data_IF_988836996003
#
_entry.id   IF_988836996003
#
_cell.length_a   1.000
_cell.length_b   1.000
_cell.length_c   1.000
_cell.angle_alpha   90.00
_cell.angle_beta   90.00
_cell.angle_gamma   90.00
#
_symmetry.space_group_name_H-M   'P 1'
#
loop_
_entity.id
_entity.type
_entity.pdbx_description
1 polymer ?
#
# COMPACT_ATOMS: atom_id res chain seq x y z
N UNK A 1 14.12 3.65 14.21
CA UNK A 1 13.49 3.02 13.58
C UNK A 1 13.43 3.12 11.74
N UNK A 2 13.95 4.49 11.19
CA UNK A 2 14.16 4.59 10.01
C UNK A 2 15.84 3.98 9.16
N UNK A 3 16.34 4.22 10.03
CA UNK A 3 17.69 3.83 9.55
C UNK A 3 17.80 2.21 9.62
N UNK A 4 17.04 1.54 10.84
CA UNK A 4 17.00 0.03 10.83
C UNK A 4 15.69 -0.75 9.64
N UNK A 5 14.56 0.44 9.24
CA UNK A 5 13.98 -0.26 7.82
C UNK A 5 14.85 0.23 6.54
N UNK A 6 15.74 1.05 6.27
CA UNK A 6 16.21 0.88 5.14
C UNK A 6 17.59 0.21 4.88
N UNK A 7 18.16 -0.27 6.19
CA UNK A 7 19.21 -1.18 6.15
C UNK A 7 18.45 -2.67 5.82
N UNK A 8 16.78 -3.08 6.68
CA UNK A 8 16.26 -3.96 6.25
C UNK A 8 16.46 -4.17 4.30
N UNK A 9 15.11 -2.96 4.21
CA UNK A 9 14.88 -3.09 3.11
C UNK A 9 16.06 -3.14 1.90
N UNK A 10 17.14 -2.37 1.93
CA UNK A 10 18.66 -2.63 1.32
C UNK A 10 19.33 -4.37 1.44
N UNK A 11 18.88 -4.37 2.12
CA UNK A 11 18.87 -6.48 2.26
C UNK A 11 18.77 -7.13 1.97
N UNK A 12 17.30 -7.09 2.15
CA UNK A 12 15.89 -7.63 1.54
C UNK A 12 16.17 -7.75 -0.34
N UNK A 13 16.67 -6.71 -1.08
CA UNK A 13 16.41 -6.19 -2.28
C UNK A 13 17.19 -4.81 -3.10
N UNK A 14 16.64 -4.15 -4.25
CA UNK A 14 17.21 -3.13 -4.26
C UNK A 14 16.10 -1.97 -4.83
N UNK A 15 16.24 -1.38 -3.75
CA UNK A 15 15.01 -0.21 -4.30
C UNK A 15 15.38 0.93 -5.47
N UNK A 16 13.86 0.71 -5.86
CA UNK A 16 13.96 1.47 -7.48
C UNK A 16 12.71 2.29 -6.70
N UNK A 17 13.37 3.94 -7.09
CA UNK A 17 12.18 4.47 -6.88
C UNK A 17 12.04 5.75 -7.93
N UNK A 18 11.05 6.24 -8.60
CA UNK A 18 10.90 6.89 -9.62
C UNK A 18 9.26 7.82 -9.15
N UNK A 19 9.01 8.76 -9.59
CA UNK A 19 8.21 9.85 -9.85
C UNK A 19 9.05 10.66 -8.10
N UNK A 20 7.81 11.78 -7.94
CA UNK A 20 8.20 12.68 -6.98
C UNK A 20 6.82 13.34 -6.78
N UNK A 21 6.96 13.85 -5.35
CA UNK A 21 5.72 14.93 -4.99
C UNK A 21 5.92 16.00 -5.11
N UNK A 22 4.78 17.30 -5.86
CA UNK A 22 4.85 18.19 -6.18
C UNK A 22 5.39 19.23 -5.29
N UNK A 23 6.20 20.14 -5.45
CA UNK A 23 6.71 20.85 -4.23
C UNK A 23 5.55 21.97 -3.79
N UNK A 24 4.68 21.94 -3.92
CA UNK A 24 3.30 22.31 -3.89
C UNK A 24 2.44 22.00 -2.78
N UNK A 25 2.53 20.48 -2.75
CA UNK A 25 1.87 19.70 -2.26
C UNK A 25 2.43 19.33 -0.68
N UNK A 26 3.98 19.64 -0.81
CA UNK A 26 4.69 19.42 0.90
C UNK A 26 3.49 20.26 1.96
N UNK A 27 3.34 19.53 2.81
CA UNK A 27 2.85 19.86 4.33
C UNK A 27 0.98 19.99 3.84
N UNK A 28 0.88 19.59 2.29
CA UNK A 28 -0.45 19.81 2.54
C UNK A 28 -1.29 18.22 2.77
N UNK A 29 -2.58 18.34 3.09
CA UNK A 29 -3.35 16.98 3.44
C UNK A 29 -3.14 16.31 2.13
N UNK A 30 -2.11 14.86 2.44
CA UNK A 30 -1.59 14.36 1.59
C UNK A 30 -2.49 12.50 1.88
N UNK A 31 -2.87 11.92 0.41
CA UNK A 31 -3.28 10.57 0.72
C UNK A 31 -2.32 9.82 -0.28
N UNK A 32 -1.61 9.03 0.29
CA UNK A 32 -1.46 7.92 -0.45
C UNK A 32 -1.34 6.86 -0.85
N UNK A 33 -2.19 6.31 -2.05
CA UNK A 33 -3.04 5.40 -2.41
C UNK A 33 -2.21 4.30 -3.28
N UNK A 34 -2.02 3.25 -2.67
CA UNK A 34 -0.93 2.06 -3.39
C UNK A 34 -1.76 0.87 -3.20
N UNK A 35 -1.49 -0.04 -4.07
CA UNK A 35 -1.57 -1.29 -4.80
C UNK A 35 -0.70 -1.98 -3.27
N UNK A 36 -1.51 -3.48 -3.25
CA UNK A 36 -0.94 -3.98 -2.01
C UNK A 36 -0.42 -5.72 -2.67
N UNK A 37 0.81 -5.86 -2.78
CA UNK A 37 1.15 -7.65 -3.20
C UNK A 37 1.72 -8.48 -2.42
N UNK A 38 2.54 -7.58 -1.45
CA UNK A 38 3.24 -8.35 -0.09
C UNK A 38 2.97 -7.34 1.35
N UNK A 39 3.25 -8.53 2.33
CA UNK A 39 3.39 -8.51 3.28
C UNK A 39 4.41 -7.24 3.90
N UNK A 40 5.32 -7.27 2.59
CA UNK A 40 7.07 -5.96 2.25
C UNK A 40 6.82 -4.93 2.65
N UNK A 41 5.54 -5.01 1.74
CA UNK A 41 5.13 -3.57 1.05
C UNK A 41 5.00 -2.24 1.77
N UNK A 42 4.43 -2.48 2.99
CA UNK A 42 4.84 -0.79 3.77
C UNK A 42 5.78 -0.62 4.05
N UNK A 43 6.69 -1.43 4.33
CA UNK A 43 8.40 -1.22 4.47
C UNK A 43 9.46 -0.86 3.38
N UNK A 44 8.99 -1.65 2.13
CA UNK A 44 9.44 -0.62 0.89
C UNK A 44 8.74 0.79 0.96
N UNK A 45 7.89 0.62 0.93
CA UNK A 45 7.03 2.31 0.73
C UNK A 45 7.68 2.95 1.56
N UNK A 46 7.97 2.83 3.45
CA UNK A 46 8.25 3.57 4.19
C UNK A 46 9.69 4.08 3.56
N UNK A 47 11.06 3.06 3.31
CA UNK A 47 12.10 3.06 2.25
C UNK A 47 11.79 4.36 1.15
N UNK A 48 10.79 3.79 0.20
CA UNK A 48 10.74 4.66 -0.61
C UNK A 48 10.12 6.46 -0.52
N UNK A 49 9.30 6.10 1.01
CA UNK A 49 8.44 7.67 0.80
C UNK A 49 10.47 8.95 1.55
N UNK A 50 11.03 7.99 2.36
CA UNK A 50 12.06 8.67 2.01
C UNK A 50 12.85 9.13 1.53
N UNK A 51 12.92 8.49 0.12
CA UNK A 51 13.98 9.17 -0.65
C UNK A 51 13.15 10.46 -1.50
N UNK A 52 12.17 10.83 -1.44
CA UNK A 52 11.28 11.67 -1.46
C UNK A 52 10.97 12.62 -0.41
N UNK A 53 11.94 12.66 0.39
CA UNK A 53 11.58 13.05 2.12
C UNK A 53 10.29 13.43 2.82
N UNK A 54 9.17 12.06 2.70
CA UNK A 54 8.23 12.04 3.09
C UNK A 54 8.26 10.73 4.68
N UNK A 55 7.56 11.18 5.57
CA UNK A 55 7.16 10.11 6.78
C UNK A 55 5.55 9.91 6.75
N UNK A 56 5.02 9.03 6.04
CA UNK A 56 3.72 8.93 5.88
C UNK A 56 3.22 7.44 6.93
N UNK A 57 2.31 8.07 8.14
CA UNK A 57 1.84 7.22 8.72
C UNK A 57 0.66 6.02 7.52
N UNK A 58 0.44 4.94 8.28
CA UNK A 58 -0.05 4.13 7.87
C UNK A 58 -1.49 3.65 8.29
N UNK A 59 -2.98 3.61 7.17
CA UNK A 59 -3.86 2.83 8.08
C UNK A 59 -3.65 1.33 8.20
N UNK A 60 -4.13 0.60 9.02
CA UNK A 60 -3.89 -0.89 9.39
C UNK A 60 -5.29 -0.92 9.72
N UNK A 61 -5.59 -2.63 9.90
CA UNK A 61 -6.47 -3.38 10.19
C UNK A 61 -6.44 -3.08 12.21
N UNK A 62 -6.87 -3.06 12.51
CA UNK A 62 -6.97 -2.44 14.42
C UNK A 62 -6.45 -3.90 14.97
N UNK A 63 -6.88 -5.20 13.95
CA UNK A 63 -6.13 -6.34 15.27
C UNK A 63 -4.78 -6.31 14.87
N UNK A 64 -3.87 -5.52 14.27
CA UNK A 64 -2.73 -5.29 14.06
C UNK A 64 -2.12 -4.82 14.86
N UNK A 65 -2.77 -3.89 15.56
CA UNK A 65 -2.41 -2.85 16.51
C UNK A 65 -2.48 -3.77 17.86
N UNK A 66 -3.37 -4.47 18.17
CA UNK A 66 -3.71 -5.58 18.99
C UNK A 66 -2.55 -6.71 19.59
N UNK A 67 -1.69 -6.85 18.66
CA UNK A 67 -0.39 -8.02 18.74
C UNK A 67 0.44 -7.08 19.34
N UNK A 68 0.95 -7.96 20.60
CA UNK A 68 1.54 -7.63 21.27
C UNK A 68 3.06 -7.70 20.65
N UNK A 69 4.03 -6.50 21.26
CA UNK A 69 5.39 -6.09 20.53
C UNK A 69 4.99 -5.38 19.38
N UNK A 70 4.55 -6.11 18.11
CA UNK A 70 4.58 -5.46 16.83
C UNK A 70 3.54 -4.35 16.88
N UNK A 71 2.22 -4.05 17.66
CA UNK A 71 0.96 -3.10 18.37
C UNK A 71 1.73 -2.03 18.87
N UNK A 72 2.42 -2.51 19.59
CA UNK A 72 3.55 -1.31 20.34
C UNK A 72 4.27 -0.21 19.62
N UNK A 73 4.99 -0.74 19.14
CA UNK A 73 5.97 -0.65 17.68
C UNK A 73 5.10 0.29 17.02
N UNK A 74 4.01 -0.19 16.22
CA UNK A 74 3.52 0.66 15.38
C UNK A 74 3.09 1.49 15.67
N UNK A 75 1.86 1.38 17.17
CA UNK A 75 1.50 2.27 17.64
C UNK A 75 2.07 3.88 17.85
N UNK A 76 3.50 3.91 18.70
CA UNK A 76 4.77 4.34 19.06
C UNK A 76 5.48 5.51 17.76
N UNK A 77 4.93 4.47 16.61
CA UNK A 77 4.94 4.80 15.22
C UNK A 77 4.24 5.90 14.70
N UNK A 78 2.94 5.95 15.18
CA UNK A 78 1.59 7.06 14.36
C UNK A 78 0.96 6.45 14.13
N UNK A 79 1.10 5.14 13.71
CA UNK A 79 0.05 4.41 12.66
C UNK A 79 -1.21 4.03 13.46
N UNK A 80 -2.23 4.68 12.24
CA UNK A 80 -3.61 4.26 12.75
C UNK A 80 -4.37 3.18 12.63
N UNK A 81 -5.12 2.71 13.57
CA UNK A 81 -5.96 1.62 13.58
C UNK A 81 -7.25 1.65 12.59
N UNK A 82 -7.77 1.18 12.19
CA UNK A 82 -9.24 1.00 11.77
C UNK A 82 -9.76 -0.75 11.96
N UNK A 83 -10.98 -0.75 12.87
CA UNK A 83 -11.38 -1.95 12.72
C UNK A 83 -12.95 -1.63 11.84
N UNK A 84 -12.83 -2.10 11.30
CA UNK A 84 -14.36 -1.92 9.73
C UNK A 84 -15.43 -2.19 10.21
N UNK A 85 -15.63 -3.54 11.44
CA UNK A 85 -16.78 -3.64 11.73
C UNK A 85 -17.07 -3.53 12.80
N UNK A 86 -16.84 -2.41 13.29
CA UNK A 86 -17.22 -1.66 14.90
C UNK A 86 -17.42 -0.71 14.34
N UNK A 87 -18.37 -0.06 15.58
CA UNK A 87 -18.99 0.93 15.90
C UNK A 87 -17.72 2.41 15.85
N UNK A 88 -16.37 2.34 15.77
CA UNK A 88 -15.32 2.68 16.06
C UNK A 88 -14.70 2.88 14.74
N UNK A 89 -15.59 2.81 13.28
CA UNK A 89 -14.85 3.27 12.11
C UNK A 89 -15.31 4.83 11.95
N UNK A 90 -16.29 5.25 12.69
CA UNK A 90 -16.33 6.92 12.11
C UNK A 90 -15.49 7.40 13.25
N UNK A 91 -14.96 7.22 14.29
CA UNK A 91 -13.64 7.54 14.83
C UNK A 91 -12.49 7.36 14.38
N UNK A 92 -11.87 6.23 13.47
CA UNK A 92 -10.89 6.06 13.27
C UNK A 92 -10.81 7.18 11.73
N UNK A 93 -12.52 7.49 11.77
CA UNK A 93 -12.14 8.09 9.79
C UNK A 93 -11.75 9.47 10.60
N UNK A 94 -12.57 10.43 11.58
CA UNK A 94 -12.02 11.69 12.43
C UNK A 94 -10.35 11.52 12.44
N UNK A 95 -10.17 10.69 13.02
CA UNK A 95 -8.18 10.68 13.27
C UNK A 95 -7.50 10.95 11.69
N UNK A 96 -8.10 9.63 10.92
CA UNK A 96 -7.40 10.17 9.86
C UNK A 96 -7.38 11.33 9.32
N UNK A 97 -8.24 12.48 9.01
CA UNK A 97 -8.49 13.53 8.60
C UNK A 97 -8.14 14.57 9.58
N UNK A 98 -8.05 13.96 10.90
CA UNK A 98 -7.64 15.53 11.77
C UNK A 98 -5.93 15.13 11.06
N UNK A 99 -5.54 13.79 11.26
CA UNK A 99 -3.77 13.57 10.41
C UNK A 99 -3.42 14.36 9.39
N UNK A 100 -4.48 14.08 8.38
CA UNK A 100 -4.45 14.80 7.17
C UNK A 100 -4.12 16.30 7.20
N UNK A 101 -5.16 17.10 7.97
CA UNK A 101 -5.12 18.64 8.06
C UNK A 101 -4.02 18.72 8.78
N UNK A 102 -2.98 18.19 9.86
CA UNK A 102 -1.87 18.60 10.40
C UNK A 102 -1.22 18.18 9.84
N UNK A 103 -1.22 18.24 8.31
CA UNK A 103 0.26 17.93 7.08
C UNK A 103 0.99 16.32 7.51
N UNK A 104 0.27 15.51 7.82
CA UNK A 104 1.13 14.05 7.94
C UNK A 104 0.52 13.24 6.77
N UNK A 105 1.17 12.83 5.89
CA UNK A 105 0.54 12.34 5.18
C UNK A 105 0.27 10.65 5.54
N UNK A 106 -0.44 10.40 4.55
CA UNK A 106 -1.18 8.93 4.97
C UNK A 106 -1.29 7.62 3.93
N UNK A 107 -1.07 6.30 4.23
CA UNK A 107 -0.90 5.68 3.09
C UNK A 107 -2.10 4.93 3.77
N UNK A 108 -3.04 4.41 2.32
CA UNK A 108 -4.12 3.93 2.45
C UNK A 108 -3.92 2.62 1.28
N UNK A 109 -3.99 1.23 1.46
CA UNK A 109 -4.33 0.34 0.73
C UNK A 109 -5.73 0.49 -0.25
N UNK A 110 -6.25 0.98 -0.63
CA UNK A 110 -7.53 0.99 -0.97
C UNK A 110 -8.09 -0.50 -1.02
N UNK A 111 -7.53 -1.66 -1.83
CA UNK A 111 -8.14 -2.99 -1.68
C UNK A 111 -8.01 -3.57 -0.42
N UNK A 112 -7.37 -2.83 0.96
CA UNK A 112 -7.80 -3.39 2.01
C UNK A 112 -7.25 -4.71 2.17
N UNK A 113 -6.78 -5.34 1.67
CA UNK A 113 -6.13 -6.69 1.97
C UNK A 113 -5.05 -6.85 0.81
N UNK A 114 -4.55 -8.13 0.90
CA UNK A 114 -3.09 -8.16 0.29
C UNK A 114 -3.77 -8.93 -1.45
N UNK A 115 -3.35 -8.48 -2.27
CA UNK A 115 -3.60 -8.97 -3.94
C UNK A 115 -4.40 -10.17 -4.26
N UNK A 116 -5.58 -10.70 -4.27
CA UNK A 116 -5.75 -12.44 -4.63
C UNK A 116 -5.58 -12.86 -6.02
N UNK A 117 -5.66 -11.57 -6.99
CA UNK A 117 -5.62 -11.90 -8.51
C UNK A 117 -4.08 -12.78 -9.19
N UNK A 118 -4.13 -13.58 -9.88
CA UNK A 118 -2.92 -14.50 -10.55
C UNK A 118 -2.09 -13.43 -10.52
N UNK A 119 -1.79 -12.44 -11.09
CA UNK A 119 -1.53 -11.69 -12.36
C UNK A 119 -0.92 -10.32 -10.85
N UNK A 120 -1.34 -10.54 -10.12
CA UNK A 120 -0.91 -9.27 -8.89
C UNK A 120 -1.21 -8.19 -9.05
N UNK A 121 -2.29 -7.92 -10.22
CA UNK A 121 -3.16 -6.76 -10.34
C UNK A 121 -3.85 -6.23 -9.30
N UNK A 122 -3.97 -5.08 -9.50
CA UNK A 122 -5.35 -4.23 -8.54
C UNK A 122 -6.62 -5.23 -8.39
N UNK A 123 -6.93 -5.31 -6.99
CA UNK A 123 -8.33 -5.53 -7.48
C UNK A 123 -9.16 -4.26 -7.32
N UNK A 124 -10.72 -4.91 -7.01
CA UNK A 124 -12.07 -3.96 -7.09
C UNK A 124 -11.94 -2.83 -5.84
N UNK A 125 -11.15 -3.17 -4.71
CA UNK A 125 -11.10 -1.86 -3.66
C UNK A 125 -11.87 -1.54 -3.14
N UNK A 126 -12.00 -0.57 -2.20
CA UNK A 126 -13.30 -0.07 -1.69
C UNK A 126 -13.24 1.36 -1.42
N UNK A 127 -14.29 1.97 -1.20
CA UNK A 127 -14.45 3.78 -1.45
C UNK A 127 -13.96 4.17 -0.28
N UNK A 128 -13.49 3.73 0.92
CA UNK A 128 -12.88 4.29 1.69
C UNK A 128 -12.42 5.24 1.68
N UNK A 129 -11.13 5.29 1.15
CA UNK A 129 -9.56 6.62 0.80
C UNK A 129 -10.61 7.07 0.05
N UNK A 130 -11.60 6.81 -1.59
CA UNK A 130 -12.25 8.30 -2.05
C UNK A 130 -13.57 9.69 -0.79
N UNK A 131 -13.93 8.61 -0.50
CA UNK A 131 -14.56 9.31 0.66
C UNK A 131 -13.40 10.12 1.55
N UNK A 132 -12.60 9.74 2.04
CA UNK A 132 -11.84 10.62 3.02
C UNK A 132 -11.21 11.20 2.27
N UNK A 133 -10.64 11.19 0.74
CA UNK A 133 -9.90 11.84 0.28
C UNK A 133 -11.40 13.82 -0.41
N UNK A 134 -12.18 13.03 -0.91
CA UNK A 134 -13.05 13.87 -1.13
C UNK A 134 -13.93 14.75 0.04
N UNK A 135 -14.48 14.27 1.56
CA UNK A 135 -14.47 14.96 2.14
C UNK A 135 -13.38 15.67 3.69
N UNK A 136 -12.01 15.32 3.05
CA UNK A 136 -11.32 16.04 3.61
C UNK A 136 -10.65 17.26 2.72
N UNK A 137 -10.85 17.22 1.41
CA UNK A 137 -10.14 17.89 0.70
C UNK A 137 -8.89 17.78 0.38
N UNK A 138 -8.33 16.17 0.48
CA UNK A 138 -7.04 16.14 0.62
C UNK A 138 -6.53 15.15 -0.78
N UNK A 139 -5.46 15.77 -1.36
CA UNK A 139 -4.98 15.17 -2.43
C UNK A 139 -4.15 13.81 -2.39
N UNK A 140 -4.55 13.22 -3.54
CA UNK A 140 -4.36 11.60 -3.82
C UNK A 140 -3.30 11.19 -4.60
N UNK A 141 -2.07 10.81 -4.03
CA UNK A 141 -1.03 10.47 -5.23
C UNK A 141 -1.02 9.25 -5.27
N UNK A 142 -1.28 8.32 -6.40
CA UNK A 142 -1.11 7.32 -6.72
C UNK A 142 0.43 6.52 -6.63
N UNK A 143 0.27 5.15 -5.79
CA UNK A 143 1.74 4.42 -5.60
C UNK A 143 1.79 3.44 -6.15
N UNK A 144 2.75 3.22 -6.76
CA UNK A 144 2.49 2.10 -7.62
C UNK A 144 3.84 1.35 -7.48
N UNK A 145 3.39 0.04 -6.75
CA UNK A 145 4.88 -0.84 -6.03
C UNK A 145 4.78 -2.53 -6.68
N UNK A 146 5.72 -3.50 -7.06
CA UNK A 146 5.97 -4.04 -7.85
C UNK A 146 7.56 -4.46 -6.78
N UNK A 147 7.67 -6.33 -7.28
CA UNK A 147 8.77 -6.96 -6.39
C UNK A 147 8.84 -7.36 -5.02
N UNK A 148 7.67 -6.41 -4.04
CA UNK A 148 8.08 -6.86 -2.66
C UNK A 148 7.71 -8.55 -2.53
N UNK A 149 6.91 -8.68 -3.65
CA UNK A 149 5.93 -9.94 -3.12
C UNK A 149 7.20 -11.01 -4.20
N UNK A 150 8.19 -11.16 -4.54
CA UNK A 150 9.61 -12.10 -4.56
C UNK A 150 10.30 -12.22 -3.17
N UNK A 151 10.22 -11.36 -2.67
CA UNK A 151 10.89 -10.99 -1.54
C UNK A 151 10.62 -11.84 -0.17
N UNK A 152 9.56 -11.98 0.23
CA UNK A 152 9.06 -12.36 1.02
C UNK A 152 7.27 -13.64 0.89
N UNK A 153 7.97 -14.52 1.78
CA UNK A 153 6.80 -15.91 1.18
C UNK A 153 4.77 -15.11 1.73
N UNK A 154 4.03 -15.37 0.99
CA UNK A 154 3.27 -14.68 1.07
C UNK A 154 1.84 -15.91 1.42
N UNK A 155 1.77 -16.76 1.57
CA UNK A 155 1.02 -18.04 1.64
C UNK A 155 -0.02 -17.21 2.51
N UNK A 156 -1.09 -18.23 3.01
CA UNK A 156 -2.40 -18.27 4.05
C UNK A 156 -1.91 -18.49 5.35
N UNK A 157 -0.88 -18.44 5.56
CA UNK A 157 -0.20 -18.77 6.93
C UNK A 157 -0.89 -18.08 7.88
N UNK A 158 -1.73 -18.41 8.61
CA UNK A 158 -1.85 -18.30 10.02
C UNK A 158 -0.92 -18.80 10.91
N UNK A 159 -0.59 -17.61 11.25
CA UNK A 159 0.86 -17.59 12.26
C UNK A 159 0.65 -17.76 13.57
N UNK A 160 0.06 -19.25 14.36
CA UNK A 160 -0.43 -20.31 15.24
C UNK A 160 1.21 -20.21 16.24
N UNK A 161 2.16 -20.65 15.21
CA UNK A 161 3.23 -20.51 16.59
C UNK A 161 4.71 -20.24 15.27
N UNK A 162 6.01 -20.65 16.31
CA UNK A 162 7.00 -20.42 15.44
C UNK A 162 7.54 -20.30 14.26
N UNK A 163 7.14 -21.83 13.93
CA UNK A 163 7.00 -22.99 12.90
C UNK A 163 6.49 -22.61 11.68
N UNK A 164 5.46 -21.62 12.12
CA UNK A 164 4.89 -20.75 11.02
C UNK A 164 5.62 -19.39 10.48
N UNK A 165 6.55 -19.18 11.13
CA UNK A 165 7.38 -17.93 10.87
C UNK A 165 8.79 -18.54 9.64
N UNK A 166 8.97 -20.20 9.88
CA UNK A 166 10.35 -20.91 8.92
C UNK A 166 9.98 -20.10 7.66
N UNK A 167 8.90 -20.17 7.06
CA UNK A 167 8.56 -20.15 5.43
C UNK A 167 8.96 -18.89 5.21
N UNK A 168 8.46 -17.57 6.16
CA UNK A 168 8.34 -16.28 5.85
C UNK A 168 10.61 -16.24 5.89
N UNK A 169 11.17 -16.31 7.22
CA UNK A 169 12.78 -16.46 7.54
C UNK A 169 13.15 -16.93 6.08
N UNK A 170 13.19 -18.11 5.74
CA UNK A 170 13.20 -18.76 4.50
C UNK A 170 12.98 -17.97 3.05
N UNK A 171 12.07 -17.49 2.87
CA UNK A 171 11.96 -16.61 1.84
C UNK A 171 12.97 -15.49 1.34
N UNK A 172 12.78 -14.96 2.71
CA UNK A 172 13.63 -13.40 3.02
C UNK A 172 14.99 -13.63 3.07
N UNK A 173 16.21 -15.15 3.49
CA UNK A 173 16.93 -15.23 3.07
C UNK A 173 17.41 -15.61 1.52
N UNK A 174 16.46 -16.28 1.26
CA UNK A 174 16.70 -16.56 -0.80
C UNK A 174 16.36 -14.85 -1.32
N UNK A 175 15.63 -13.91 -0.71
CA UNK A 175 15.20 -12.62 -1.45
C UNK A 175 16.86 -11.75 -1.26
N UNK A 176 17.46 -12.38 0.29
CA UNK A 176 18.80 -11.75 0.65
C UNK A 176 19.98 -12.01 -0.60
N UNK A 177 19.91 -13.31 -0.94
CA UNK A 177 20.63 -13.94 -2.07
C UNK A 177 20.45 -13.29 -3.40
N UNK A 178 19.10 -13.17 -3.58
CA UNK A 178 18.68 -13.00 -5.00
C UNK A 178 18.73 -11.50 -5.24
N UNK A 179 18.67 -10.39 -4.48
CA UNK A 179 18.38 -9.12 -4.61
C UNK A 179 17.12 -8.42 -5.50
N UNK A 180 16.08 -9.07 -5.05
CA UNK A 180 15.30 -8.74 -6.15
C UNK A 180 15.07 -7.07 -6.29
N UNK A 181 14.17 -6.10 -7.27
CA UNK A 181 14.03 -4.82 -7.78
C UNK A 181 12.74 -4.82 -7.02
N UNK A 182 12.76 -4.34 -5.91
CA UNK A 182 11.91 -3.44 -4.54
C UNK A 182 11.35 -2.08 -5.53
N UNK A 183 10.53 -2.07 -6.53
CA UNK A 183 10.14 -0.65 -7.06
C UNK A 183 9.09 0.06 -6.45
N UNK A 184 9.19 1.23 -6.52
CA UNK A 184 8.01 2.57 -6.29
C UNK A 184 7.84 3.20 -6.79
N UNK A 185 6.50 3.45 -7.46
CA UNK A 185 6.72 4.62 -8.58
C UNK A 185 5.45 5.57 -7.81
N UNK A 186 5.74 6.81 -7.39
CA UNK A 186 5.03 8.04 -6.97
C UNK A 186 4.30 8.25 -8.14
N UNK A 187 3.00 8.44 -8.66
CA UNK A 187 2.73 9.04 -9.77
C UNK A 187 1.72 10.30 -9.29
N UNK A 188 1.35 11.09 -10.49
CA UNK A 188 0.73 12.66 -11.00
C UNK A 188 -0.54 12.40 -9.46
N UNK A 189 -0.91 13.53 -9.13
CA UNK A 189 -1.60 13.97 -8.09
C UNK A 189 -3.57 13.48 -8.67
N UNK A 190 -3.98 12.44 -8.60
CA UNK A 190 -5.50 12.44 -9.20
C UNK A 190 -6.82 13.06 -8.99
N UNK A 191 -6.32 13.98 -9.97
CA UNK A 191 -7.89 15.53 -9.99
C UNK A 191 -8.89 15.06 -9.86
N UNK A 192 -9.55 14.94 -8.61
CA UNK A 192 -11.06 14.65 -7.95
C UNK A 192 -11.81 15.67 -8.03
N UNK A 193 -11.42 17.10 -8.30
CA UNK A 193 -12.26 18.46 -8.44
C UNK A 193 -13.55 18.76 -8.80
N UNK A 194 -14.26 17.90 -10.18
CA UNK A 194 -15.47 17.76 -10.07
C UNK A 194 -16.26 16.44 -9.23
N UNK A 195 -15.82 16.19 -8.86
CA UNK A 195 -16.76 14.73 -7.92
C UNK A 195 -16.91 15.54 -6.24
N UNK A 196 -16.28 16.57 -6.08
CA UNK A 196 -16.43 17.05 -4.63
C UNK A 196 -17.84 17.57 -4.36
N UNK A 197 -18.74 17.74 -5.13
CA UNK A 197 -20.25 18.39 -5.00
C UNK A 197 -21.18 17.13 -4.34
N UNK A 198 -20.16 16.22 -3.86
CA UNK A 198 -21.05 15.25 -2.85
C UNK A 198 -21.97 14.71 -3.43
N UNK A 199 -22.32 14.47 -5.11
CA UNK A 199 -22.60 13.67 -5.83
C UNK A 199 -23.08 12.18 -5.50
N UNK A 200 -24.39 11.70 -5.55
CA UNK A 200 -24.69 10.11 -5.95
C UNK A 200 -23.27 9.36 -6.64
N UNK A 201 -22.57 8.35 -6.31
CA UNK A 201 -21.62 7.98 -6.62
C UNK A 201 -19.69 9.13 -7.22
N UNK A 202 -20.14 9.59 -6.80
CA UNK A 202 -18.92 10.52 -6.51
C UNK A 202 -17.27 9.20 -5.97
N UNK A 203 -18.02 8.86 -4.74
CA UNK A 203 -16.74 8.23 -4.28
C UNK A 203 -16.33 7.12 -5.34
N UNK A 204 -17.48 6.03 -5.42
CA UNK A 204 -17.01 5.37 -6.55
C UNK A 204 -16.42 5.91 -7.67
N UNK A 205 -16.36 7.01 -8.47
CA UNK A 205 -15.58 7.59 -9.46
C UNK A 205 -14.57 7.92 -8.98
N UNK A 206 -14.59 8.65 -8.14
CA UNK A 206 -13.15 8.96 -7.53
C UNK A 206 -12.26 7.71 -7.27
N UNK A 207 -13.18 6.46 -6.69
CA UNK A 207 -12.12 5.48 -6.79
C UNK A 207 -11.58 4.60 -7.52
N UNK A 208 -12.62 4.55 -8.71
CA UNK A 208 -12.10 4.25 -9.79
C UNK A 208 -10.76 4.75 -10.81
N UNK A 209 -11.04 6.01 -10.57
CA UNK A 209 -9.41 7.09 -11.07
C UNK A 209 -8.44 7.13 -10.11
N UNK A 210 -8.79 6.75 -8.78
CA UNK A 210 -7.83 6.41 -8.01
C UNK A 210 -6.79 4.92 -8.91
N UNK A 211 -7.36 4.29 -8.61
CA UNK A 211 -7.46 2.24 -9.04
C UNK A 211 -6.65 2.40 -10.14
N UNK A 212 -7.46 3.23 -11.68
CA UNK A 212 -6.44 3.36 -13.01
C UNK A 212 -5.31 3.99 -12.64
N UNK A 213 -5.35 5.08 -12.17
CA UNK A 213 -3.99 5.59 -11.65
C UNK A 213 -2.63 4.78 -11.11
N UNK A 214 -3.45 3.95 -10.27
CA UNK A 214 -1.80 3.13 -9.58
C UNK A 214 -1.75 1.87 -10.82
N UNK A 215 -2.87 1.91 -11.50
CA UNK A 215 -2.80 0.80 -12.81
C UNK A 215 -1.63 0.83 -13.67
N UNK A 216 -2.10 2.14 -13.84
CA UNK A 216 -1.32 2.77 -15.23
C UNK A 216 0.22 3.04 -14.59
N UNK A 217 0.63 3.56 -13.39
CA UNK A 217 1.88 3.59 -12.60
C UNK A 217 2.50 2.18 -12.45
N UNK A 218 1.77 1.08 -12.43
CA UNK A 218 2.20 -0.05 -12.22
C UNK A 218 2.28 -0.91 -14.14
N UNK A 219 1.78 -0.62 -14.90
CA UNK A 219 2.23 -1.01 -16.15
C UNK A 219 4.07 -0.71 -16.46
N UNK A 220 4.36 0.34 -16.40
CA UNK A 220 5.58 0.17 -17.00
C UNK A 220 6.97 -0.61 -15.81
N UNK A 221 6.03 -0.72 -14.41
CA UNK A 221 7.52 -1.34 -13.57
C UNK A 221 7.66 -3.07 -13.70
N UNK A 222 6.45 -3.12 -14.48
CA UNK A 222 5.74 -4.80 -14.84
C UNK A 222 6.68 -5.17 -16.13
N UNK A 223 7.03 -4.35 -16.54
CA UNK A 223 7.81 -3.96 -18.29
C UNK A 223 8.50 -5.32 -18.48
N UNK A 224 7.99 -6.43 -19.05
CA UNK A 224 8.93 -7.32 -19.54
C UNK A 224 8.39 -8.73 -18.44
N UNK A 225 7.52 -8.72 -17.32
CA UNK A 225 6.50 -9.15 -16.93
C UNK A 225 5.96 -10.29 -17.77
N UNK A 226 5.77 -11.48 -17.63
CA UNK A 226 4.41 -12.73 -17.69
C UNK A 226 3.69 -11.83 -17.55
N UNK A 227 2.43 -13.35 -17.72
CA UNK A 227 0.95 -12.12 -17.49
C UNK A 227 0.51 -12.87 -16.11
N UNK A 228 1.81 -13.81 -15.29
CA UNK A 228 1.26 -14.42 -14.27
C UNK A 228 2.84 -14.52 -14.47
N UNK A 229 3.24 -13.36 -12.71
CA UNK A 229 4.60 -13.02 -12.35
C UNK A 229 5.60 -14.24 -12.20
N UNK A 230 7.04 -13.92 -13.31
CA UNK A 230 7.72 -14.50 -12.82
C UNK A 230 8.33 -15.73 -11.84
N UNK A 231 7.71 -14.64 -10.37
CA UNK A 231 8.23 -15.42 -8.95
C UNK A 231 6.58 -15.55 -8.71
N UNK A 232 6.01 -16.93 -8.72
CA UNK A 232 4.99 -17.21 -8.19
C UNK A 232 4.59 -18.19 -7.16
N UNK A 233 3.95 -18.04 -5.67
CA UNK A 233 4.42 -18.58 -4.47
C UNK A 233 3.12 -19.73 -4.93
N UNK A 234 3.07 -20.93 -4.79
CA UNK A 234 2.29 -21.99 -5.39
C UNK A 234 0.73 -22.10 -4.34
N UNK A 235 1.22 -21.55 -3.01
CA UNK A 235 0.45 -21.64 -1.68
C UNK A 235 -0.32 -20.63 -1.53
N UNK A 236 -0.11 -19.80 -2.55
CA UNK A 236 -0.84 -18.36 -2.66
C UNK A 236 -2.46 -18.61 -3.18
N UNK A 237 -3.85 -18.02 -2.58
CA UNK A 237 -4.77 -18.54 -3.13
C UNK A 237 -4.97 -17.49 -4.37
N UNK A 238 -5.61 -17.66 -5.62
CA UNK A 238 -5.82 -16.86 -6.51
C UNK A 238 -7.27 -16.96 -7.04
N UNK A 239 -7.93 -16.24 -6.18
CA UNK A 239 -9.08 -16.34 -6.25
C UNK A 239 -10.01 -15.05 -6.87
N UNK A 240 -9.01 -14.32 -6.80
CA UNK A 240 -10.00 -12.67 -7.50
C UNK A 240 -9.37 -12.39 -8.52
N UNK A 241 -10.44 -11.41 -9.58
CA UNK A 241 -9.80 -11.18 -10.81
C UNK A 241 -9.67 -9.94 -10.89
N UNK A 242 -8.45 -9.31 -11.27
CA UNK A 242 -8.58 -7.58 -11.77
C UNK A 242 -9.70 -7.03 -12.39
N UNK A 243 -10.41 -5.92 -11.97
CA UNK A 243 -10.95 -5.11 -13.21
C UNK A 243 -10.01 -3.88 -13.69
N UNK A 244 -9.08 -4.10 -13.11
CA UNK A 244 -7.80 -2.65 -13.65
C UNK A 244 -7.36 -3.86 -14.56
N UNK A 245 -7.14 -4.77 -14.77
CA UNK A 245 -5.95 -5.52 -15.80
C UNK A 245 -6.06 -4.87 -16.71
N UNK A 246 -4.81 -4.22 -17.87
CA UNK A 246 -5.08 -3.67 -18.91
C UNK A 246 -5.53 -5.05 -20.06
N UNK A 247 -6.10 -4.54 -20.69
CA UNK A 247 -6.27 -5.35 -21.81
C UNK A 247 -5.22 -5.65 -22.69
N UNK A 248 -4.54 -6.65 -23.28
CA UNK A 248 -3.45 -7.05 -24.50
C UNK A 248 -4.04 -6.44 -25.47
#
# INVERSE_FOLDING_TARGET
MVTLNRGFVGLTGRLEVTGNLPEDLRGAPLLLASNHISNLDPMTLVAASRRIDLAPRFVLAGGLLRVPVVGRVLRSSGHLGVDRESANATAAMTDIVAALHAGVPIVIYPEGKISLDPGLWPERGKTGLARIALGSGAHVVPVSQWGAHEACYWGNLKVTGWRDLLPYLTSWLRSVRRRPALKVHFGDPVDLSDLRDGRPGDARRAHERIMRAITAGLVPLRAGEPDVPAFHDPTRPTTGSSPWRPTA
#
